data_IF_518950427715
#
_entry.id   IF_518950427715
#
_cell.length_a   1.000
_cell.length_b   1.000
_cell.length_c   1.000
_cell.angle_alpha   90.00
_cell.angle_beta   90.00
_cell.angle_gamma   90.00
#
_symmetry.space_group_name_H-M   'P 1'
#
loop_
_entity.id
_entity.type
_entity.pdbx_description
1 polymer ?
#
# COMPACT_ATOMS: atom_id res chain seq x y z
N UNK A 1 4.19 2.94 23.29
CA UNK A 1 4.47 1.26 22.43
C UNK A 1 4.80 1.52 21.22
N UNK A 2 5.38 0.74 20.50
CA UNK A 2 5.86 0.68 19.15
C UNK A 2 4.76 0.55 18.07
N UNK A 3 4.39 1.74 17.06
CA UNK A 3 3.94 1.56 16.21
C UNK A 3 3.39 0.09 15.78
N UNK A 4 4.41 -0.73 15.33
CA UNK A 4 4.77 -1.98 15.10
C UNK A 4 4.13 -2.61 15.83
N UNK A 5 3.60 -2.61 16.85
CA UNK A 5 2.50 -3.30 18.08
C UNK A 5 1.99 -3.33 17.25
N UNK A 6 1.08 -2.35 16.89
CA UNK A 6 -0.57 -2.39 16.37
C UNK A 6 -0.38 -2.65 15.48
N UNK A 7 0.24 -2.26 14.35
CA UNK A 7 0.41 -2.52 12.61
C UNK A 7 0.25 -3.53 12.27
N UNK A 8 -1.06 -3.74 11.60
CA UNK A 8 -1.66 -5.27 10.67
C UNK A 8 -1.29 -5.01 9.24
N UNK A 9 -0.27 -6.34 8.95
CA UNK A 9 0.30 -6.63 7.75
C UNK A 9 -0.81 -7.50 6.61
N UNK A 10 -0.74 -6.87 5.56
CA UNK A 10 -1.68 -7.60 4.51
C UNK A 10 -0.33 -7.91 3.14
N UNK A 11 -0.86 -9.01 2.31
CA UNK A 11 0.25 -8.43 1.26
C UNK A 11 -0.61 -9.20 0.02
N UNK A 12 0.01 -8.11 -1.17
CA UNK A 12 -1.05 -8.68 -2.52
C UNK A 12 0.05 -8.92 -3.48
N UNK A 13 -0.23 -10.21 -3.89
CA UNK A 13 0.89 -10.16 -5.23
C UNK A 13 0.30 -9.61 -6.04
N UNK A 14 1.32 -8.94 -7.52
CA UNK A 14 0.86 -8.33 -8.47
C UNK A 14 2.26 -8.82 -9.74
N UNK A 15 1.42 -9.03 -10.64
CA UNK A 15 2.40 -9.06 -11.83
C UNK A 15 2.95 -7.69 -12.68
N UNK A 16 4.12 -7.23 -11.90
CA UNK A 16 4.10 -5.85 -12.12
C UNK A 16 5.82 -6.19 -11.16
N UNK A 17 6.76 -5.04 -11.96
CA UNK A 17 7.90 -4.94 -11.51
C UNK A 17 7.80 -3.98 -9.64
N UNK A 18 8.78 -4.35 -9.04
CA UNK A 18 8.34 -3.68 -7.08
C UNK A 18 8.18 -2.54 -7.78
N UNK A 19 9.03 -1.35 -8.79
CA UNK A 19 8.90 -0.07 -8.67
C UNK A 19 7.21 0.46 -9.19
N UNK A 20 6.92 -0.47 -10.35
CA UNK A 20 5.60 -0.16 -10.53
C UNK A 20 4.48 -0.36 -10.07
N UNK A 21 4.62 -1.28 -9.17
CA UNK A 21 3.60 -1.84 -7.78
C UNK A 21 3.72 -0.26 -7.05
N UNK A 22 4.51 -0.07 -6.10
CA UNK A 22 5.61 0.66 -5.42
C UNK A 22 4.45 2.33 -5.82
N UNK A 23 4.57 2.68 -7.41
CA UNK A 23 4.12 4.13 -7.61
C UNK A 23 2.28 3.97 -7.83
N UNK A 24 1.84 2.24 -8.15
CA UNK A 24 0.30 2.28 -8.21
C UNK A 24 -0.09 1.71 -6.98
N UNK A 25 1.01 1.39 -5.79
CA UNK A 25 0.14 1.73 -4.92
C UNK A 25 -0.24 3.41 -3.89
N UNK A 26 1.00 3.83 -4.28
CA UNK A 26 0.93 4.98 -4.46
C UNK A 26 -0.39 6.29 -4.65
N UNK A 27 -0.85 5.65 -5.70
CA UNK A 27 -1.63 6.95 -6.11
C UNK A 27 -2.95 6.10 -5.86
N UNK A 28 -2.96 4.56 -5.78
CA UNK A 28 -4.35 4.21 -4.76
C UNK A 28 -4.20 4.64 -3.25
N UNK A 29 -3.41 5.01 -2.69
CA UNK A 29 -3.53 5.75 -1.59
C UNK A 29 -4.18 6.98 -1.66
N UNK A 30 -3.18 7.65 -2.56
CA UNK A 30 -4.03 9.33 -2.71
C UNK A 30 -5.28 9.22 -2.90
N UNK A 31 -5.77 8.25 -4.32
CA UNK A 31 -7.23 7.96 -4.21
C UNK A 31 -8.35 8.16 -3.47
N UNK A 32 -7.62 7.10 -2.09
CA UNK A 32 -8.18 6.81 -1.43
C UNK A 32 -8.05 7.95 0.14
N UNK A 33 -7.69 9.12 -0.20
CA UNK A 33 -7.47 10.36 0.36
C UNK A 33 -6.18 10.75 1.26
N UNK A 34 -5.26 9.95 1.33
CA UNK A 34 -4.39 9.89 2.13
C UNK A 34 -3.09 10.24 1.44
N UNK A 35 -2.67 10.86 2.19
CA UNK A 35 -1.16 11.76 2.11
C UNK A 35 -0.36 11.48 2.25
N UNK A 36 1.00 11.31 0.97
CA UNK A 36 2.38 10.53 1.19
C UNK A 36 3.42 11.31 1.99
N UNK A 37 3.71 10.73 2.75
CA UNK A 37 4.91 11.46 3.97
C UNK A 37 5.95 10.86 3.60
N UNK A 38 6.28 9.74 2.97
CA UNK A 38 7.67 9.51 2.07
C UNK A 38 7.56 7.94 1.10
N UNK A 39 8.38 8.29 0.44
CA UNK A 39 8.37 7.43 -0.82
C UNK A 39 9.87 7.16 -1.05
N UNK A 40 10.52 6.21 -1.21
CA UNK A 40 12.23 5.74 -1.01
C UNK A 40 12.45 4.70 -1.99
N UNK A 41 12.19 4.72 -3.51
CA UNK A 41 12.14 3.74 -4.28
C UNK A 41 12.74 2.84 -4.39
N UNK A 42 14.08 3.01 -3.84
CA UNK A 42 15.05 2.41 -3.24
C UNK A 42 15.43 1.77 -3.02
N UNK A 43 14.68 1.20 -1.79
CA UNK A 43 14.24 0.81 -0.73
C UNK A 43 13.08 -0.22 -0.69
N UNK A 44 12.14 0.60 -1.54
CA UNK A 44 10.71 0.09 -2.61
C UNK A 44 9.27 0.05 -1.26
N UNK A 45 9.80 1.30 -0.51
CA UNK A 45 9.09 1.63 0.71
C UNK A 45 8.09 2.79 0.87
N UNK A 46 7.04 2.99 0.73
CA UNK A 46 6.38 4.22 0.83
C UNK A 46 5.69 4.20 2.27
N UNK A 47 5.21 5.84 2.68
CA UNK A 47 4.40 5.95 3.96
C UNK A 47 3.48 7.11 3.80
N UNK A 48 1.94 6.76 4.68
CA UNK A 48 1.32 7.75 4.24
C UNK A 48 0.57 8.09 5.20
N UNK A 49 -0.41 8.78 5.12
CA UNK A 49 -1.19 9.12 6.36
C UNK A 49 -2.70 9.10 5.93
N UNK A 50 -3.75 9.09 6.57
CA UNK A 50 -5.04 9.26 5.83
C UNK A 50 -5.78 9.61 6.98
N UNK A 51 -6.12 10.71 7.01
CA UNK A 51 -7.13 11.43 7.78
C UNK A 51 -8.76 11.14 8.03
N UNK A 52 -9.13 10.24 8.15
CA UNK A 52 -10.53 9.76 8.75
C UNK A 52 -11.51 9.92 9.62
N UNK A 53 -11.07 9.63 10.45
CA UNK A 53 -11.60 10.18 12.13
C UNK A 53 -10.94 10.56 12.40
N UNK A 54 -10.96 10.72 13.95
CA UNK A 54 -10.31 11.50 15.18
C UNK A 54 -8.52 11.51 15.03
N UNK A 55 -8.33 10.44 14.22
CA UNK A 55 -6.70 9.96 14.54
C UNK A 55 -6.61 10.10 12.90
N UNK A 56 -5.57 10.14 12.83
CA UNK A 56 -4.76 9.95 11.70
C UNK A 56 -4.13 8.52 11.74
N UNK A 57 -4.82 7.33 9.94
CA UNK A 57 -3.76 6.49 10.35
C UNK A 57 -2.70 5.94 9.95
N UNK A 58 -2.01 5.50 9.95
CA UNK A 58 -0.66 5.71 9.34
C UNK A 58 -0.79 4.45 8.30
N UNK A 59 0.14 4.12 7.41
CA UNK A 59 0.10 3.18 6.10
C UNK A 59 1.49 3.33 5.62
N UNK A 60 2.02 1.88 5.44
CA UNK A 60 3.19 1.53 5.27
C UNK A 60 3.05 0.76 3.94
N UNK A 61 4.03 0.96 2.91
CA UNK A 61 3.85 -0.06 1.63
C UNK A 61 5.45 -0.50 1.64
N UNK A 62 5.39 -2.18 1.30
CA UNK A 62 6.62 -2.18 1.43
C UNK A 62 6.62 -2.98 -0.35
N UNK A 63 6.99 -2.86 -1.71
CA UNK A 63 7.09 -3.94 -2.67
C UNK A 63 8.55 -4.57 -2.42
N UNK A 64 8.48 -6.12 -2.59
CA UNK A 64 9.69 -6.76 -2.98
C UNK A 64 9.33 -7.67 -4.10
N UNK A 65 10.58 -7.87 -4.51
CA UNK A 65 10.39 -9.05 -5.87
C UNK A 65 9.85 -10.20 -5.44
N UNK A 66 8.83 -11.15 -6.06
CA UNK A 66 8.54 -12.32 -5.67
C UNK A 66 8.81 -13.37 -6.51
N UNK A 67 9.44 -13.14 -7.80
CA UNK A 67 9.92 -13.53 -9.07
C UNK A 67 10.00 -12.49 -10.15
N UNK A 68 10.20 -13.38 -11.19
CA UNK A 68 10.55 -12.67 -12.81
C UNK A 68 9.00 -11.95 -12.79
N UNK A 69 9.07 -10.43 -12.97
CA UNK A 69 7.84 -9.55 -12.96
C UNK A 69 6.84 -9.42 -12.04
N UNK A 70 6.92 -10.30 -11.38
CA UNK A 70 6.39 -10.54 -10.40
C UNK A 70 6.49 -9.91 -8.48
N UNK A 71 5.64 -9.25 -8.14
CA UNK A 71 6.04 -7.96 -6.92
C UNK A 71 4.93 -8.89 -5.51
N UNK A 72 5.56 -8.71 -4.30
CA UNK A 72 4.73 -8.50 -3.14
C UNK A 72 4.71 -7.52 -3.01
N UNK A 73 3.38 -7.26 -2.48
CA UNK A 73 3.40 -5.68 -2.04
C UNK A 73 2.96 -6.24 -0.57
N UNK A 74 3.38 -5.66 0.51
CA UNK A 74 3.15 -5.63 1.67
C UNK A 74 2.36 -4.24 2.30
N UNK A 75 1.06 -4.43 3.18
CA UNK A 75 0.22 -3.17 3.36
C UNK A 75 0.15 -3.35 4.94
N UNK A 76 0.99 -2.18 5.60
CA UNK A 76 1.41 -2.16 7.20
C UNK A 76 0.11 -0.73 7.51
N UNK A 77 -1.16 -1.27 8.31
CA UNK A 77 -1.83 -0.44 9.24
C UNK A 77 -1.79 -0.27 10.42
N UNK A 78 -2.33 0.99 10.99
CA UNK A 78 -2.34 0.77 12.57
C UNK A 78 -4.09 0.88 12.59
N UNK A 79 -4.44 1.28 12.08
CA UNK A 79 -6.55 1.49 11.40
C UNK A 79 -7.10 0.88 12.21
N UNK A 80 -8.34 0.71 12.98
CA UNK A 80 -9.05 0.33 13.50
C UNK A 80 -9.91 -0.62 12.43
N UNK A 81 -10.12 0.32 11.35
CA UNK A 81 -11.02 -0.12 10.45
C UNK A 81 -10.00 -0.56 8.94
N UNK A 82 -9.05 -0.94 9.15
CA UNK A 82 -7.72 -1.06 7.99
C UNK A 82 -9.02 -2.39 7.20
N UNK A 83 -9.26 -3.64 7.74
CA UNK A 83 -10.09 -4.55 6.97
C UNK A 83 -11.32 -3.87 5.44
N UNK A 84 -11.92 -3.23 5.81
CA UNK A 84 -12.54 -2.74 4.63
C UNK A 84 -12.05 -2.12 3.76
N UNK A 85 -10.68 -1.17 3.88
CA UNK A 85 -10.16 -0.11 3.45
C UNK A 85 -8.73 -1.02 2.27
N UNK A 86 -7.91 -2.21 3.24
CA UNK A 86 -7.62 -2.35 2.69
C UNK A 86 -8.07 -3.44 1.08
N UNK A 87 -9.38 -4.02 1.45
CA UNK A 87 -10.22 -4.86 0.27
C UNK A 87 -9.80 -3.96 -0.37
N UNK A 88 -10.52 -2.72 -0.45
CA UNK A 88 -10.64 -1.38 -1.67
C UNK A 88 -9.33 -1.02 -2.18
N UNK A 89 -8.48 -0.93 -1.34
CA UNK A 89 -7.00 -1.04 -1.85
C UNK A 89 -7.09 -2.27 -3.02
N UNK A 90 -6.96 -2.85 -2.59
CA UNK A 90 -6.34 -4.49 -3.13
C UNK A 90 -7.32 -3.96 -4.67
N UNK A 91 -8.35 -4.33 -4.41
CA UNK A 91 -9.44 -4.03 -5.58
C UNK A 91 -8.40 -2.76 -7.02
N UNK A 92 -8.43 -1.92 -6.17
CA UNK A 92 -7.89 -0.56 -7.37
C UNK A 92 -6.68 -0.78 -7.50
N UNK A 93 -5.60 -1.20 -6.47
CA UNK A 93 -4.07 -1.94 -7.33
C UNK A 93 -4.23 -2.99 -8.10
N UNK A 94 -5.54 -3.99 -8.24
CA UNK A 94 -5.35 -5.09 -9.37
C UNK A 94 -5.96 -4.76 -10.44
N UNK A 95 -6.61 -3.85 -10.35
CA UNK A 95 -7.63 -3.13 -11.69
C UNK A 95 -6.18 -2.13 -12.36
N UNK A 96 -5.47 -1.20 -12.08
CA UNK A 96 -4.50 -0.54 -12.43
C UNK A 96 -3.47 -1.48 -13.08
N UNK A 97 -2.99 -2.56 -12.32
CA UNK A 97 -2.43 -3.33 -12.86
C UNK A 97 -2.58 -3.91 -14.50
N UNK A 98 -4.85 -4.18 -14.41
CA UNK A 98 -4.79 -5.11 -15.74
C UNK A 98 -4.83 -3.77 -17.19
N UNK A 99 -3.98 -4.37 -17.98
CA UNK A 99 -4.31 -2.91 -19.17
C UNK A 99 -5.74 -3.78 -19.88
N UNK A 100 -6.01 -2.17 -20.31
CA UNK A 100 -6.89 -1.61 -20.48
C UNK A 100 -7.06 -2.05 -22.08
N UNK A 101 -7.77 -2.90 -22.24
CA UNK A 101 -8.46 -4.03 -23.41
C UNK A 101 -8.99 -3.23 -24.56
#
# INVERSE_FOLDING_TARGET
MSWLARARARHVVVAAQPDEVLLHGVAVLRRLGARITRYDADEGTAEARLRRFTRPALIRLHAEAAGSAITRLRVESDALAWAPMFRRFRVDLLTLERPVS
#
